data_IF_290117114300
#
_entry.id   IF_290117114300
#
_cell.length_a   1.000
_cell.length_b   1.000
_cell.length_c   1.000
_cell.angle_alpha   90.00
_cell.angle_beta   90.00
_cell.angle_gamma   90.00
#
_symmetry.space_group_name_H-M   'P 1'
#
loop_
_entity.id
_entity.type
_entity.pdbx_description
1 polymer ?
#
# COMPACT_ATOMS: atom_id res chain seq x y z
N UNK A 1 18.40 29.15 13.18
CA UNK A 1 18.32 28.18 12.11
C UNK A 1 17.38 27.89 11.44
N UNK A 2 17.03 28.81 10.00
CA UNK A 2 16.38 28.27 9.16
C UNK A 2 16.40 26.24 8.89
N UNK A 3 15.29 26.04 9.43
CA UNK A 3 14.81 23.77 8.86
C UNK A 3 15.01 23.99 7.75
N UNK A 4 15.21 23.53 6.97
CA UNK A 4 14.89 23.26 5.28
C UNK A 4 14.04 21.93 5.29
N UNK A 5 13.06 21.89 5.14
CA UNK A 5 12.01 20.82 4.82
C UNK A 5 13.17 19.94 3.98
N UNK A 6 13.34 18.40 4.69
CA UNK A 6 13.87 17.37 3.59
C UNK A 6 12.91 17.05 2.49
N UNK A 7 13.26 18.07 1.41
CA UNK A 7 12.41 17.03 -0.13
C UNK A 7 13.47 15.65 0.06
N UNK A 8 11.89 15.06 0.30
CA UNK A 8 11.64 13.79 0.26
C UNK A 8 10.96 12.85 0.66
N UNK A 9 10.05 13.42 1.87
CA UNK A 9 9.09 11.95 1.91
C UNK A 9 7.91 13.56 2.14
N UNK A 10 7.57 14.03 1.49
CA UNK A 10 5.95 14.50 1.83
C UNK A 10 4.99 13.65 1.30
N UNK A 11 4.10 13.66 2.72
CA UNK A 11 3.04 12.51 2.54
C UNK A 11 3.21 11.27 3.10
N UNK A 12 2.49 10.92 3.99
CA UNK A 12 2.71 9.30 4.71
C UNK A 12 2.21 8.28 3.41
N UNK A 13 1.11 8.63 2.49
CA UNK A 13 1.15 7.84 1.04
C UNK A 13 2.26 7.68 0.55
N UNK A 14 3.30 8.25 -0.01
CA UNK A 14 4.81 8.44 -0.39
C UNK A 14 5.44 6.84 0.40
N UNK A 15 5.46 7.56 1.58
CA UNK A 15 5.99 6.33 2.46
C UNK A 15 5.75 4.90 2.05
N UNK A 16 4.33 4.77 2.22
CA UNK A 16 3.63 3.09 2.58
C UNK A 16 3.69 3.12 0.80
N UNK A 17 3.85 4.00 -0.35
CA UNK A 17 3.66 3.72 -1.39
C UNK A 17 5.62 2.77 -1.98
N UNK A 18 6.22 3.34 -1.08
CA UNK A 18 7.98 3.37 -1.27
C UNK A 18 7.61 1.66 -0.65
N UNK A 19 7.48 1.29 0.75
CA UNK A 19 7.17 0.19 1.22
C UNK A 19 6.62 -0.78 0.63
N UNK A 20 5.77 -0.75 -0.44
CA UNK A 20 4.31 -1.44 -0.72
C UNK A 20 5.28 -1.99 -2.05
N UNK A 21 5.93 -1.04 -2.83
CA UNK A 21 6.60 -1.12 -4.07
C UNK A 21 8.50 -1.66 -3.76
N UNK A 22 8.77 -1.86 -3.07
CA UNK A 22 9.73 -2.28 -2.19
C UNK A 22 9.61 -3.76 -1.96
N UNK A 23 8.62 -4.21 -1.53
CA UNK A 23 8.31 -5.32 -0.62
C UNK A 23 7.92 -5.93 -1.69
N UNK A 24 6.66 -5.50 -2.46
CA UNK A 24 6.43 -6.32 -4.10
C UNK A 24 7.66 -6.19 -4.91
N UNK A 25 8.38 -6.02 -4.59
CA UNK A 25 10.14 -6.47 -5.17
C UNK A 25 9.71 -5.36 -6.99
N UNK A 26 9.01 -4.34 -6.96
CA UNK A 26 8.73 -3.84 -8.00
C UNK A 26 9.05 -2.31 -8.21
N UNK A 27 9.76 -1.70 -7.31
CA UNK A 27 10.49 -0.11 -7.34
C UNK A 27 10.36 0.72 -8.20
N UNK A 28 10.58 -0.22 -9.70
CA UNK A 28 9.97 0.89 -10.84
C UNK A 28 8.83 1.15 -10.92
N UNK A 29 8.03 0.69 -10.06
CA UNK A 29 6.00 0.83 -10.67
C UNK A 29 5.80 1.51 -9.58
N UNK A 30 6.66 2.46 -8.84
CA UNK A 30 6.26 3.32 -7.24
C UNK A 30 4.91 3.98 -8.00
N UNK A 31 4.62 5.13 -8.92
CA UNK A 31 3.93 5.77 -9.47
C UNK A 31 2.53 5.20 -9.65
N UNK A 32 2.57 3.63 -10.46
CA UNK A 32 1.24 3.06 -10.28
C UNK A 32 0.50 2.76 -8.96
N UNK A 33 1.62 2.26 -7.86
CA UNK A 33 1.39 1.73 -6.26
C UNK A 33 0.48 3.18 -5.87
N UNK A 34 1.36 4.15 -6.05
CA UNK A 34 0.74 5.50 -5.64
C UNK A 34 -0.91 5.78 -6.23
N UNK A 35 -0.50 5.47 -7.45
CA UNK A 35 -2.22 5.95 -8.06
C UNK A 35 -3.10 5.05 -7.16
N UNK A 36 -3.15 3.73 -7.22
CA UNK A 36 -3.64 2.68 -6.23
C UNK A 36 -3.96 3.14 -4.99
N UNK A 37 -3.02 3.67 -4.32
CA UNK A 37 -2.95 4.03 -2.94
C UNK A 37 -4.15 5.40 -2.33
N UNK A 38 -3.50 6.11 -3.67
CA UNK A 38 -4.26 7.19 -3.29
C UNK A 38 -5.75 7.13 -3.66
N UNK A 39 -5.86 5.99 -4.59
CA UNK A 39 -8.00 5.70 -4.94
C UNK A 39 -8.61 4.45 -3.56
N UNK A 40 -7.68 4.13 -2.99
CA UNK A 40 -8.02 3.13 -1.15
C UNK A 40 -8.11 3.94 -0.32
N UNK A 41 -7.30 4.74 -0.23
CA UNK A 41 -6.74 5.93 0.83
C UNK A 41 -5.27 4.81 1.61
N UNK A 42 -4.54 5.51 2.85
CA UNK A 42 -3.54 5.38 3.36
C UNK A 42 -3.63 3.81 3.95
N UNK A 43 -5.29 3.76 5.19
CA UNK A 43 -5.61 3.26 6.40
C UNK A 43 -5.90 1.69 5.76
N UNK A 44 -6.47 1.75 4.48
CA UNK A 44 -6.66 0.29 3.86
C UNK A 44 -5.53 0.03 2.51
N UNK A 45 -4.79 0.77 2.48
CA UNK A 45 -3.22 -0.29 1.93
C UNK A 45 -2.34 -0.81 3.30
N UNK A 46 -2.60 -0.02 4.28
CA UNK A 46 -1.73 -0.65 5.32
C UNK A 46 -2.27 -1.60 5.29
N UNK A 47 -3.76 -2.16 5.84
CA UNK A 47 -4.99 -3.20 6.33
C UNK A 47 -4.03 -4.28 5.24
N UNK A 48 -4.35 -4.20 4.30
CA UNK A 48 -3.85 -5.05 2.81
C UNK A 48 -2.16 -5.23 3.09
N UNK A 49 -1.07 -4.39 3.05
CA UNK A 49 -0.02 -5.10 3.40
C UNK A 49 0.07 -5.76 4.62
N UNK A 50 -0.33 -5.77 5.60
CA UNK A 50 -0.71 -6.45 7.22
C UNK A 50 -0.76 -7.95 6.50
N UNK A 51 -2.24 -7.82 5.89
CA UNK A 51 -2.46 -8.98 4.93
C UNK A 51 -2.02 -10.01 4.33
N UNK A 52 -1.39 -9.50 3.57
CA UNK A 52 -0.11 -10.08 2.63
C UNK A 52 0.89 -10.58 3.21
N UNK A 53 1.52 -9.85 4.71
CA UNK A 53 2.45 -9.76 5.39
C UNK A 53 1.91 -11.73 6.42
N UNK A 54 0.83 -11.44 6.27
CA UNK A 54 0.87 -12.97 7.20
C UNK A 54 0.55 -13.94 6.41
N UNK A 55 0.19 -13.63 4.93
CA UNK A 55 -0.01 -14.77 4.41
C UNK A 55 1.45 -15.90 4.33
N UNK A 56 1.40 -16.81 4.64
CA UNK A 56 2.27 -17.66 4.17
C UNK A 56 2.94 -18.76 2.94
N UNK A 57 1.96 -18.39 1.59
CA UNK A 57 2.11 -19.11 0.58
C UNK A 57 1.55 -18.00 -0.49
N UNK A 58 2.81 -17.34 -0.91
CA UNK A 58 1.55 -16.09 -2.13
C UNK A 58 3.23 -16.52 -2.98
N UNK A 59 2.05 -16.66 -4.47
CA UNK A 59 2.95 -17.13 -5.49
C UNK A 59 3.42 -15.35 -6.23
N UNK A 60 2.54 -14.89 -5.75
CA UNK A 60 3.08 -12.94 -6.21
C UNK A 60 1.92 -12.15 -5.80
N UNK A 61 2.78 -11.37 -4.54
CA UNK A 61 2.67 -10.67 -3.94
C UNK A 61 2.21 -8.87 -4.48
N UNK A 62 2.77 -8.95 -5.73
CA UNK A 62 2.17 -7.74 -6.35
C UNK A 62 0.64 -8.24 -6.79
N UNK A 63 0.34 -9.15 -7.35
CA UNK A 63 -1.05 -9.43 -7.81
C UNK A 63 -1.69 -9.54 -6.83
N UNK A 64 -1.56 -10.61 -5.64
CA UNK A 64 -2.69 -9.94 -4.39
C UNK A 64 -2.66 -8.51 -3.77
N UNK A 65 -1.91 -7.85 -4.10
CA UNK A 65 -1.94 -6.53 -3.45
C UNK A 65 -3.06 -5.81 -4.07
N UNK A 66 -2.79 -5.92 -5.48
CA UNK A 66 -3.49 -5.54 -6.76
C UNK A 66 -5.25 -5.92 -6.62
N UNK A 67 -5.02 -7.17 -6.16
CA UNK A 67 -6.32 -8.08 -5.94
C UNK A 67 -7.37 -6.90 -4.63
N UNK A 68 -6.49 -7.45 -3.67
CA UNK A 68 -7.25 -6.75 -2.37
C UNK A 68 -7.53 -5.37 -2.68
N UNK A 69 -6.51 -4.52 -3.75
CA UNK A 69 -7.01 -3.29 -3.70
C UNK A 69 -7.95 -2.95 -4.89
N UNK A 70 -8.50 -3.64 -5.42
CA UNK A 70 -9.99 -3.84 -6.52
C UNK A 70 -11.13 -4.21 -5.41
N UNK A 71 -11.21 -4.81 -4.42
CA UNK A 71 -12.27 -5.25 -3.65
C UNK A 71 -12.95 -3.92 -2.63
N UNK A 72 -13.46 -3.14 -3.12
CA UNK A 72 -13.47 -1.97 -2.20
C UNK A 72 -14.23 -2.05 -1.13
N UNK A 73 -15.16 -3.28 -0.88
CA UNK A 73 -16.53 -3.81 -0.37
C UNK A 73 -16.79 -4.63 0.52
N UNK A 74 -15.79 -5.30 1.32
CA UNK A 74 -15.68 -6.54 2.34
C UNK A 74 -14.95 -6.28 3.70
N UNK A 75 -15.49 -5.36 3.49
CA UNK A 75 -15.07 -5.05 5.75
C UNK A 75 -16.31 -3.91 6.04
N UNK A 76 -17.25 -4.35 5.71
CA UNK A 76 -18.77 -3.86 6.05
C UNK A 76 -19.83 -5.11 6.99
N UNK A 77 -18.88 -6.33 7.24
CA UNK A 77 -19.61 -6.49 7.92
C UNK A 77 -18.94 -7.36 9.56
N UNK A 78 -19.28 -6.63 10.67
CA UNK A 78 -19.49 -8.19 11.74
C UNK A 78 -21.21 -7.90 11.78
N UNK A 79 -22.00 -8.69 11.32
CA UNK A 79 -23.44 -9.13 11.94
C UNK A 79 -22.62 -9.75 13.46
N UNK A 80 -23.42 -8.72 14.45
CA UNK A 80 -23.83 -9.29 15.81
C UNK A 80 -24.47 -8.27 16.39
#
# INVERSE_FOLDING_TARGET
MLIKPIRGIHSEIHAITKDISEYCKEPKKFALYLGVIKRIGKNRAYQILSEIKQSKDIESRAKLFMYLSKNKNDSKNPKK
#
